data_IF_215300837304
#
_entry.id   IF_215300837304
#
_cell.length_a   1.000
_cell.length_b   1.000
_cell.length_c   1.000
_cell.angle_alpha   90.00
_cell.angle_beta   90.00
_cell.angle_gamma   90.00
#
_symmetry.space_group_name_H-M   'P 1'
#
loop_
_entity.id
_entity.type
_entity.pdbx_description
1 polymer ?
#
# COMPACT_ATOMS: atom_id res chain seq x y z
N UNK A 1 2.70 24.43 45.41
CA UNK A 1 1.69 24.80 43.90
C UNK A 1 1.60 23.43 43.13
N UNK A 2 0.39 23.58 43.28
CA UNK A 2 -0.61 22.42 43.25
C UNK A 2 -0.97 22.69 41.49
N UNK A 3 -0.40 21.67 40.78
CA UNK A 3 -0.80 21.43 39.18
C UNK A 3 -2.15 20.13 39.29
N UNK A 4 -3.23 21.47 39.29
CA UNK A 4 -4.36 20.53 39.03
C UNK A 4 -4.56 20.03 36.92
N UNK A 5 -5.17 18.94 36.73
CA UNK A 5 -4.94 18.90 35.60
C UNK A 5 -5.69 19.66 34.63
N UNK A 6 -5.29 21.16 33.83
CA UNK A 6 -6.77 21.45 33.16
C UNK A 6 -7.63 20.63 32.61
N UNK A 7 -9.12 20.49 32.71
CA UNK A 7 -10.17 19.75 32.00
C UNK A 7 -9.82 20.31 30.14
N UNK A 8 -10.13 19.53 29.34
CA UNK A 8 -9.54 19.57 28.46
C UNK A 8 -11.19 20.63 27.63
N UNK A 9 -11.01 22.02 27.12
CA UNK A 9 -12.17 23.32 26.63
C UNK A 9 -12.52 22.38 25.66
N UNK A 10 -13.92 22.79 26.10
CA UNK A 10 -15.42 22.30 25.34
C UNK A 10 -15.33 23.19 24.31
N UNK A 11 -15.35 22.90 23.00
CA UNK A 11 -14.73 24.09 22.17
C UNK A 11 -13.78 23.88 20.82
N UNK A 12 -12.72 22.77 21.09
CA UNK A 12 -12.15 22.17 19.90
C UNK A 12 -12.73 21.71 18.69
N UNK A 13 -12.12 22.28 17.69
CA UNK A 13 -13.30 22.18 16.46
C UNK A 13 -12.60 20.92 15.90
N UNK A 14 -14.11 19.79 16.31
CA UNK A 14 -13.41 18.71 15.06
C UNK A 14 -13.91 19.26 13.80
N UNK A 15 -12.87 19.19 13.09
CA UNK A 15 -12.74 19.33 11.52
C UNK A 15 -12.86 17.63 11.45
N UNK A 16 -14.68 17.39 11.21
CA UNK A 16 -15.19 16.49 10.30
C UNK A 16 -15.03 16.85 8.99
N UNK A 17 -13.99 16.00 8.89
CA UNK A 17 -13.23 16.49 6.97
C UNK A 17 -14.55 15.46 6.21
N UNK A 18 -16.02 15.67 5.90
CA UNK A 18 -16.73 15.20 4.81
C UNK A 18 -16.69 15.46 3.69
N UNK A 19 -16.01 14.01 3.30
CA UNK A 19 -14.99 13.95 1.95
C UNK A 19 -16.47 13.32 1.07
N UNK A 20 -16.77 14.09 -0.29
CA UNK A 20 -17.77 14.02 -1.21
C UNK A 20 -16.70 12.42 -1.63
N UNK A 21 -17.62 11.52 -2.02
CA UNK A 21 -16.85 10.55 -3.07
C UNK A 21 -16.92 10.62 -4.85
N UNK A 22 -18.11 11.30 -4.66
CA UNK A 22 -18.14 11.99 -6.56
C UNK A 22 -16.85 12.70 -6.91
N UNK A 23 -16.21 13.95 -6.11
CA UNK A 23 -15.17 14.14 -6.15
C UNK A 23 -14.15 13.74 -6.36
N UNK A 24 -14.23 12.94 -6.07
CA UNK A 24 -12.58 12.34 -5.53
C UNK A 24 -12.31 11.15 -6.89
N UNK A 25 -11.02 11.08 -7.45
CA UNK A 25 -10.40 9.86 -8.53
C UNK A 25 -11.09 9.07 -8.25
N UNK A 26 -11.14 8.18 -9.24
CA UNK A 26 -11.32 6.50 -9.10
C UNK A 26 -10.10 5.85 -9.87
N UNK A 27 -9.39 5.42 -9.28
CA UNK A 27 -8.14 4.85 -9.73
C UNK A 27 -8.58 4.09 -11.06
N UNK A 28 -7.64 3.83 -12.08
CA UNK A 28 -7.96 2.88 -13.17
C UNK A 28 -6.10 2.44 -13.55
N UNK A 29 -6.66 0.73 -13.92
CA UNK A 29 -4.89 0.67 -15.06
C UNK A 29 -4.51 1.46 -15.79
N UNK A 30 -3.19 1.50 -15.44
CA UNK A 30 -2.41 2.51 -16.35
C UNK A 30 -2.50 1.64 -17.68
N UNK A 31 -2.52 0.31 -17.83
CA UNK A 31 -2.35 -0.23 -18.74
C UNK A 31 -3.94 -0.64 -19.57
N UNK A 32 -4.99 -1.11 -19.10
CA UNK A 32 -6.21 -1.27 -19.62
C UNK A 32 -6.76 -0.96 -19.62
N UNK A 33 -6.74 0.57 -18.61
CA UNK A 33 -8.11 0.94 -18.40
C UNK A 33 -9.53 0.65 -17.65
N UNK A 34 -9.10 -0.54 -16.96
CA UNK A 34 -10.01 -0.99 -16.11
C UNK A 34 -10.19 -0.63 -14.53
N UNK A 35 -11.58 -0.43 -14.10
CA UNK A 35 -11.06 0.14 -12.41
C UNK A 35 -11.09 -1.11 -11.34
N UNK A 36 -11.45 -2.51 -11.73
CA UNK A 36 -11.85 -3.42 -10.80
C UNK A 36 -10.26 -4.38 -10.80
N UNK A 37 -10.08 -4.42 -9.18
CA UNK A 37 -8.53 -4.98 -8.83
C UNK A 37 -9.32 -5.93 -7.92
N UNK A 38 -8.46 -7.06 -8.18
CA UNK A 38 -8.60 -7.99 -7.36
C UNK A 38 -7.30 -8.31 -6.40
N UNK A 39 -7.82 -8.95 -5.18
CA UNK A 39 -5.94 -9.41 -3.91
C UNK A 39 -5.72 -10.13 -4.33
N UNK A 40 -3.78 -9.95 -3.96
CA UNK A 40 -3.44 -10.89 -4.78
C UNK A 40 -2.46 -11.35 -3.83
N UNK A 41 -1.29 -12.14 -4.13
CA UNK A 41 0.07 -12.26 -3.29
C UNK A 41 1.56 -12.69 -3.95
N UNK A 42 2.00 -10.90 -3.83
CA UNK A 42 3.39 -11.75 -4.44
C UNK A 42 4.48 -12.49 -3.61
N UNK A 43 5.14 -13.20 -3.94
CA UNK A 43 5.92 -13.87 -3.10
C UNK A 43 7.50 -13.47 -3.35
N UNK A 44 8.00 -13.48 -2.03
CA UNK A 44 9.26 -12.73 -1.61
C UNK A 44 10.36 -13.89 -1.59
N UNK A 45 11.09 -14.85 -2.30
CA UNK A 45 12.22 -15.57 -1.52
C UNK A 45 13.15 -14.63 -1.02
N UNK A 46 13.31 -15.24 0.47
CA UNK A 46 14.37 -14.95 1.21
C UNK A 46 15.33 -15.80 1.72
N UNK A 47 16.85 -15.20 1.92
CA UNK A 47 17.54 -16.57 1.67
C UNK A 47 18.03 -16.57 3.71
N UNK A 48 18.71 -17.82 4.08
CA UNK A 48 18.39 -17.89 5.41
C UNK A 48 19.20 -17.01 5.96
N UNK A 49 20.57 -16.42 5.10
CA UNK A 49 21.04 -14.92 5.90
C UNK A 49 20.87 -13.73 5.84
N UNK A 50 19.40 -13.98 5.43
CA UNK A 50 18.56 -12.65 5.63
C UNK A 50 17.05 -12.97 6.37
N UNK A 51 17.13 -13.71 6.49
CA UNK A 51 16.12 -14.54 7.29
C UNK A 51 16.06 -14.03 8.76
N UNK A 52 15.48 -13.73 9.55
CA UNK A 52 15.67 -13.43 11.05
C UNK A 52 15.56 -14.80 12.02
N UNK A 53 15.05 -15.70 11.20
CA UNK A 53 15.50 -17.56 11.74
C UNK A 53 16.15 -18.14 11.28
N UNK A 54 17.59 -17.62 10.66
CA UNK A 54 17.93 -18.35 9.94
C UNK A 54 17.85 -19.51 8.50
N UNK A 55 16.80 -19.50 8.24
CA UNK A 55 15.91 -20.12 7.32
C UNK A 55 15.24 -19.52 5.99
N UNK A 56 15.98 -20.20 5.14
CA UNK A 56 15.47 -19.74 3.64
C UNK A 56 13.78 -20.21 3.92
N UNK A 57 12.92 -19.08 2.96
CA UNK A 57 11.51 -18.81 3.28
C UNK A 57 10.62 -18.44 1.94
N UNK A 58 10.08 -18.20 2.21
CA UNK A 58 8.63 -17.54 0.74
C UNK A 58 7.84 -16.62 2.05
N UNK A 59 7.83 -15.30 1.80
CA UNK A 59 6.76 -14.37 2.54
C UNK A 59 6.08 -13.91 1.35
N UNK A 60 4.89 -14.28 1.33
CA UNK A 60 3.67 -13.12 0.48
C UNK A 60 3.36 -11.84 1.15
N UNK A 61 3.56 -10.87 0.39
CA UNK A 61 3.59 -9.84 0.66
C UNK A 61 2.14 -9.53 -0.10
N UNK A 62 1.24 -8.77 -0.01
CA UNK A 62 -0.89 -8.43 -0.18
C UNK A 62 -0.49 -7.65 -1.26
N UNK A 63 -0.59 -7.13 -2.35
CA UNK A 63 -1.15 -6.64 -3.17
C UNK A 63 -2.37 -6.42 -3.70
N UNK A 64 -2.99 -5.22 -4.73
CA UNK A 64 -3.86 -5.27 -5.59
C UNK A 64 -3.72 -5.78 -7.29
N UNK A 65 -4.39 -6.71 -7.72
CA UNK A 65 -3.87 -6.94 -9.87
C UNK A 65 -4.79 -6.20 -10.50
N UNK A 66 -4.87 -5.57 -11.37
CA UNK A 66 -5.76 -5.55 -12.26
C UNK A 66 -6.61 -6.53 -12.66
N UNK A 67 -7.68 -6.89 -12.24
CA UNK A 67 -8.78 -7.70 -12.77
C UNK A 67 -9.00 -8.06 -14.15
N UNK A 68 -8.65 -7.41 -15.33
CA UNK A 68 -8.70 -7.42 -16.71
C UNK A 68 -7.11 -8.35 -17.38
N UNK A 69 -6.13 -7.34 -16.73
CA UNK A 69 -4.84 -7.64 -17.78
C UNK A 69 -3.89 -7.84 -16.66
N UNK A 70 -4.01 -8.16 -15.54
CA UNK A 70 -3.14 -9.08 -14.13
C UNK A 70 -2.33 -8.16 -13.55
N UNK A 71 -1.84 -7.10 -14.69
CA UNK A 71 -0.80 -5.78 -13.79
C UNK A 71 -0.75 -4.70 -12.40
N UNK A 72 -0.17 -5.26 -11.84
CA UNK A 72 0.23 -4.55 -10.33
C UNK A 72 0.03 -2.97 -10.63
N UNK A 73 -0.47 -2.13 -10.29
CA UNK A 73 -0.53 -0.64 -10.06
C UNK A 73 1.10 -0.41 -9.74
N UNK A 74 1.67 0.42 -10.23
CA UNK A 74 2.76 0.82 -9.86
C UNK A 74 3.24 1.41 -8.36
N UNK A 75 2.01 2.37 -7.98
CA UNK A 75 1.76 3.13 -7.13
C UNK A 75 1.25 1.84 -5.83
N UNK A 76 0.63 0.88 -6.00
CA UNK A 76 0.80 -0.26 -4.97
C UNK A 76 1.91 -1.17 -4.69
N UNK A 77 2.85 -1.38 -5.74
CA UNK A 77 3.74 -1.99 -5.39
C UNK A 77 4.96 -1.31 -4.95
N UNK A 78 5.17 0.01 -4.94
CA UNK A 78 6.23 0.99 -4.33
C UNK A 78 6.09 1.30 -3.20
N UNK A 79 4.36 1.50 -2.13
CA UNK A 79 4.27 1.36 -0.98
C UNK A 79 4.50 0.06 0.30
N UNK A 80 4.36 -1.38 -0.66
CA UNK A 80 4.55 -2.45 -0.26
C UNK A 80 5.68 -3.09 0.08
N UNK A 81 6.65 -2.41 -0.33
CA UNK A 81 8.26 -2.44 -0.01
C UNK A 81 8.50 -3.42 -1.22
N UNK A 82 8.01 -3.05 -2.02
CA UNK A 82 8.65 -4.75 -3.60
C UNK A 82 8.98 -3.05 -4.59
N UNK A 83 10.81 -2.38 -4.24
CA UNK A 83 10.85 -2.35 -5.67
C UNK A 83 11.54 -3.18 -6.45
N UNK A 84 11.02 -3.22 -7.62
CA UNK A 84 10.76 -3.68 -8.86
C UNK A 84 11.80 -2.79 -9.23
N UNK A 85 13.16 -3.04 -9.32
CA UNK A 85 14.74 -2.36 -10.15
C UNK A 85 14.17 -2.92 -11.68
N UNK A 86 13.55 -2.03 -12.33
CA UNK A 86 13.64 -2.49 -13.77
C UNK A 86 14.96 -2.62 -14.69
N UNK A 87 15.06 -3.89 -14.80
CA UNK A 87 16.18 -4.57 -15.59
C UNK A 87 15.91 -3.73 -17.01
N UNK A 88 16.62 -2.65 -17.22
CA UNK A 88 17.08 -1.76 -18.23
C UNK A 88 17.07 -3.14 -18.63
N UNK A 89 17.32 -4.00 -19.54
CA UNK A 89 17.53 -4.91 -21.04
C UNK A 89 18.56 -4.06 -21.71
N UNK A 90 19.55 -3.55 -21.26
CA UNK A 90 20.17 -3.04 -22.29
C UNK A 90 21.30 -4.20 -23.57
N UNK A 91 20.28 -3.71 -25.19
CA UNK A 91 20.35 -4.61 -25.68
C UNK A 91 22.30 -4.14 -26.18
#
# INVERSE_FOLDING_TARGET
MSTKPMKPFPGAPKNEVKINLEDQETMKCDNCGNYLFITSFVIKKISAIVSPTGQAGLVPVQVYSCGNCGQVPKQLLESSGLSVKEEKTDN
#
